data_IF_270747224173
#
_entry.id   IF_270747224173
#
_cell.length_a   1.000
_cell.length_b   1.000
_cell.length_c   1.000
_cell.angle_alpha   90.00
_cell.angle_beta   90.00
_cell.angle_gamma   90.00
#
_symmetry.space_group_name_H-M   'P 1'
#
loop_
_entity.id
_entity.type
_entity.pdbx_description
1 polymer ?
#
# COMPACT_ATOMS: atom_id res chain seq x y z
N UNK A 1 -16.30 -22.70 0.68
CA UNK A 1 -16.24 -21.16 0.51
C UNK A 1 -14.84 -20.29 -0.18
N UNK A 2 -13.82 -20.42 -0.40
CA UNK A 2 -12.91 -19.52 -0.21
C UNK A 2 -13.11 -17.99 -0.23
N UNK A 3 -12.27 -17.26 0.47
CA UNK A 3 -12.37 -15.83 0.35
C UNK A 3 -12.53 -15.51 -1.24
N UNK A 4 -13.38 -14.89 -1.88
CA UNK A 4 -13.78 -14.36 -3.07
C UNK A 4 -13.10 -12.77 -3.07
N UNK A 5 -11.80 -12.71 -3.11
CA UNK A 5 -11.42 -11.18 -3.33
C UNK A 5 -11.61 -10.56 -4.91
N UNK A 6 -12.75 -11.28 -5.16
CA UNK A 6 -12.92 -10.52 -6.39
C UNK A 6 -14.10 -9.33 -6.62
N UNK A 7 -14.02 -8.93 -7.54
CA UNK A 7 -15.14 -7.50 -8.01
C UNK A 7 -14.71 -6.23 -6.99
N UNK A 8 -15.48 -5.29 -6.58
CA UNK A 8 -15.69 -4.61 -6.48
C UNK A 8 -14.74 -3.77 -5.27
N UNK A 9 -14.82 -4.60 -4.35
CA UNK A 9 -14.03 -4.62 -3.06
C UNK A 9 -12.20 -4.78 -3.33
N UNK A 10 -12.01 -5.66 -4.61
CA UNK A 10 -10.41 -6.01 -4.88
C UNK A 10 -10.36 -4.76 -5.61
N UNK A 11 -11.12 -4.26 -6.20
CA UNK A 11 -10.83 -2.57 -6.58
C UNK A 11 -10.83 -1.46 -5.75
N UNK A 12 -11.52 -1.44 -4.77
CA UNK A 12 -11.06 -0.41 -3.73
C UNK A 12 -9.80 -0.85 -2.98
N UNK A 13 -8.99 -1.90 -3.14
CA UNK A 13 -8.00 -2.37 -2.21
C UNK A 13 -7.07 -1.99 -3.53
N UNK A 14 -7.10 -2.20 -4.60
CA UNK A 14 -6.32 -1.43 -5.29
C UNK A 14 -6.21 -0.20 -5.39
N UNK A 15 -7.11 0.77 -5.38
CA UNK A 15 -7.04 2.06 -5.27
C UNK A 15 -6.95 2.21 -4.30
N UNK A 16 -6.60 2.20 -2.93
CA UNK A 16 -5.90 2.38 -1.61
C UNK A 16 -4.20 1.85 -1.97
N UNK A 17 -4.22 0.72 -2.80
CA UNK A 17 -2.82 0.35 -2.81
C UNK A 17 -1.41 1.56 -3.85
N UNK A 18 -2.40 1.84 -4.69
CA UNK A 18 -2.20 2.60 -5.48
C UNK A 18 -1.57 4.20 -4.76
N UNK A 19 -2.97 4.78 -3.94
CA UNK A 19 -2.80 5.90 -3.16
C UNK A 19 -1.39 5.83 -2.37
N UNK A 20 -1.55 4.92 -1.78
CA UNK A 20 -0.21 4.80 -0.31
C UNK A 20 1.08 4.39 -1.32
N UNK A 21 1.17 4.04 -2.36
CA UNK A 21 2.47 3.67 -2.90
C UNK A 21 2.35 5.60 -3.70
N UNK A 22 1.55 6.59 -4.33
CA UNK A 22 1.83 7.38 -4.35
C UNK A 22 2.26 8.46 -3.33
N UNK A 23 1.74 8.23 -2.24
CA UNK A 23 1.70 8.89 -1.09
C UNK A 23 3.74 8.65 -0.45
N UNK A 24 4.20 7.64 -1.05
CA UNK A 24 4.69 6.65 -0.02
C UNK A 24 6.19 7.57 -1.17
N UNK A 25 5.88 7.82 -2.29
CA UNK A 25 7.01 8.21 -3.71
C UNK A 25 7.24 9.09 -3.58
N UNK A 26 6.04 10.60 -3.16
CA UNK A 26 5.84 11.73 -2.86
C UNK A 26 6.19 12.60 -1.52
N UNK A 27 6.34 11.43 -0.61
CA UNK A 27 7.27 11.45 0.79
C UNK A 27 8.58 12.53 0.76
N UNK A 28 9.28 12.84 2.19
CA UNK A 28 10.11 13.32 2.34
C UNK A 28 11.08 12.01 2.65
N UNK A 29 10.55 10.90 2.69
CA UNK A 29 11.82 9.83 3.17
C UNK A 29 13.04 9.71 2.04
N UNK A 30 13.95 8.70 2.75
CA UNK A 30 15.31 8.79 1.67
C UNK A 30 14.48 7.53 0.66
N UNK A 31 15.13 7.42 -0.62
CA UNK A 31 14.91 6.25 -1.75
C UNK A 31 14.56 4.81 -1.19
N UNK A 32 15.75 4.15 -0.34
CA UNK A 32 15.67 3.04 0.26
C UNK A 32 14.60 3.13 1.18
N UNK A 33 14.02 3.95 1.91
CA UNK A 33 12.29 3.63 2.77
C UNK A 33 11.20 3.79 1.98
N UNK A 34 11.01 4.21 0.72
CA UNK A 34 10.27 4.53 -0.34
C UNK A 34 10.51 3.17 -1.17
N UNK A 35 11.38 2.70 -1.46
CA UNK A 35 11.43 1.20 -2.12
C UNK A 35 10.91 -0.14 -0.90
N UNK A 36 11.78 -0.37 -0.20
CA UNK A 36 10.94 -1.01 1.43
C UNK A 36 9.28 -0.51 1.58
N UNK A 37 8.88 0.35 1.32
CA UNK A 37 7.33 0.43 1.47
C UNK A 37 6.77 -0.12 0.49
N UNK A 38 7.15 0.76 -0.67
CA UNK A 38 6.41 0.01 -1.59
C UNK A 38 6.50 -1.69 -2.04
N UNK A 39 7.66 -2.34 -2.16
CA UNK A 39 7.77 -3.87 -1.72
C UNK A 39 6.80 -3.94 -0.29
N UNK A 40 6.53 -3.58 0.52
CA UNK A 40 5.66 -4.48 1.17
C UNK A 40 3.99 -4.09 1.09
N UNK A 41 4.05 -3.36 0.51
CA UNK A 41 2.80 -2.45 0.22
C UNK A 41 1.87 -3.60 -1.27
N UNK A 42 2.87 -3.66 -2.02
CA UNK A 42 3.03 -4.53 -3.16
C UNK A 42 2.51 -6.33 -3.20
N UNK A 43 3.57 -6.81 -2.16
CA UNK A 43 3.77 -7.89 -1.25
C UNK A 43 2.44 -7.87 -0.40
N UNK A 44 2.05 -7.42 -0.06
CA UNK A 44 0.91 -8.30 1.44
C UNK A 44 -0.37 -6.76 1.38
N UNK A 45 -1.19 -6.73 -0.14
CA UNK A 45 -2.01 -5.89 -0.44
C UNK A 45 -2.93 -5.35 0.83
N UNK A 46 -3.43 -5.60 2.05
CA UNK A 46 -4.11 -5.69 3.02
C UNK A 46 -3.12 -5.30 3.89
N UNK A 47 -2.25 -6.26 4.41
CA UNK A 47 -1.43 -5.53 5.46
C UNK A 47 -0.64 -4.37 5.35
N UNK A 48 0.41 -4.60 4.71
CA UNK A 48 0.96 -3.86 3.86
C UNK A 48 0.30 -1.75 3.53
N UNK A 49 -1.08 -1.91 3.17
CA UNK A 49 -1.56 -0.80 3.27
C UNK A 49 -1.95 -0.87 4.63
N UNK A 50 -2.23 -1.55 5.38
CA UNK A 50 -2.28 -1.21 7.10
C UNK A 50 -1.18 -0.44 7.38
N UNK A 51 -0.46 -1.35 7.73
CA UNK A 51 0.76 -1.39 8.25
C UNK A 51 1.91 0.20 7.24
N UNK A 52 1.49 0.91 6.00
CA UNK A 52 1.49 1.72 5.63
C UNK A 52 0.58 3.26 6.55
N UNK A 53 -0.76 2.63 6.31
CA UNK A 53 -1.61 3.63 7.23
C UNK A 53 -1.11 4.31 8.66
N UNK A 54 -0.56 3.01 9.06
CA UNK A 54 0.12 3.59 10.63
C UNK A 54 1.25 3.99 10.77
N UNK A 55 2.15 3.46 9.95
CA UNK A 55 3.64 4.02 10.16
C UNK A 55 4.39 4.16 8.80
N UNK A 56 3.53 4.20 7.59
CA UNK A 56 4.20 4.89 6.57
C UNK A 56 4.48 6.37 6.32
N UNK A 57 5.36 6.82 5.49
CA UNK A 57 6.09 8.08 5.02
C UNK A 57 4.40 8.15 4.03
N UNK A 58 4.16 9.65 4.67
CA UNK A 58 3.15 9.75 4.15
C UNK A 58 3.09 11.03 3.36
N UNK A 59 4.07 12.59 4.21
CA UNK A 59 4.14 13.68 3.84
C UNK A 59 5.97 13.96 3.05
#
# INVERSE_FOLDING_TARGET
>A
MGIEVGGIFGLIVLVLNVFAIIKVVQSGAGTGSKVLWVVIILLLPLLGLLLWYLAGPKG
#
